data_IF_876685423199
#
_entry.id   IF_876685423199
#
_cell.length_a   1.000
_cell.length_b   1.000
_cell.length_c   1.000
_cell.angle_alpha   90.00
_cell.angle_beta   90.00
_cell.angle_gamma   90.00
#
_symmetry.space_group_name_H-M   'P 1'
#
loop_
_entity.id
_entity.type
_entity.pdbx_description
1 polymer ?
#
# COMPACT_ATOMS: atom_id res chain seq x y z
N UNK A 1 20.28 -12.22 -5.34
CA UNK A 1 19.77 -10.60 -5.81
C UNK A 1 18.72 -10.65 -5.29
N UNK A 2 18.20 -9.46 -4.50
CA UNK A 2 17.22 -8.68 -4.35
C UNK A 2 16.32 -8.83 -5.93
N UNK A 3 15.47 -9.73 -6.39
CA UNK A 3 14.69 -9.20 -7.59
C UNK A 3 14.08 -8.00 -6.92
N UNK A 4 14.36 -6.66 -7.93
CA UNK A 4 13.15 -5.80 -7.70
C UNK A 4 11.78 -6.13 -7.81
N UNK A 5 10.76 -6.45 -7.34
CA UNK A 5 9.62 -6.99 -6.95
C UNK A 5 8.91 -6.19 -7.40
N UNK A 6 7.61 -5.83 -7.91
CA UNK A 6 7.10 -4.84 -8.43
C UNK A 6 5.56 -5.61 -7.24
N UNK A 7 4.96 -4.11 -7.08
CA UNK A 7 3.41 -4.25 -5.98
C UNK A 7 2.37 -4.98 -6.93
N UNK A 8 2.50 -4.93 -8.61
CA UNK A 8 1.48 -6.30 -9.16
C UNK A 8 1.95 -7.71 -8.99
N UNK A 9 3.30 -7.72 -8.47
CA UNK A 9 3.93 -9.04 -8.46
C UNK A 9 3.67 -9.85 -7.10
N UNK A 10 3.56 -9.13 -6.02
CA UNK A 10 3.62 -9.47 -4.85
C UNK A 10 2.42 -10.41 -4.69
N UNK A 11 2.98 -11.88 -4.14
CA UNK A 11 2.60 -13.13 -3.85
C UNK A 11 2.46 -13.08 -2.18
N UNK A 12 1.55 -14.54 -2.27
CA UNK A 12 1.25 -14.78 -0.55
C UNK A 12 2.59 -15.37 0.10
N UNK A 13 3.17 -16.27 -0.73
CA UNK A 13 4.80 -16.45 0.36
C UNK A 13 5.69 -15.51 0.06
N UNK A 14 6.16 -14.30 -0.62
CA UNK A 14 6.40 -13.29 -0.15
C UNK A 14 6.27 -12.09 0.78
N UNK A 15 5.39 -12.15 0.87
CA UNK A 15 4.56 -10.95 1.97
C UNK A 15 4.29 -12.23 3.53
N UNK A 16 4.22 -13.62 3.34
CA UNK A 16 4.02 -14.16 4.78
C UNK A 16 5.90 -14.04 4.96
N UNK A 17 6.73 -14.53 4.35
CA UNK A 17 8.31 -14.03 4.66
C UNK A 17 8.76 -13.02 4.72
N UNK A 18 7.93 -11.76 4.46
CA UNK A 18 7.95 -10.36 4.53
C UNK A 18 7.87 -10.48 6.56
N UNK A 19 6.49 -10.78 6.63
CA UNK A 19 5.61 -10.32 8.07
C UNK A 19 5.93 -11.52 8.84
N UNK A 20 7.29 -12.28 8.49
CA UNK A 20 7.46 -13.73 9.09
C UNK A 20 7.16 -14.27 9.54
N UNK A 21 5.88 -14.70 9.10
CA UNK A 21 4.43 -15.96 9.12
C UNK A 21 5.25 -17.26 8.61
N UNK A 22 5.07 -18.44 9.52
CA UNK A 22 5.68 -19.62 9.19
C UNK A 22 4.49 -20.90 9.24
N UNK A 23 3.23 -20.23 9.20
CA UNK A 23 2.05 -21.06 9.43
C UNK A 23 1.07 -20.34 8.09
N UNK A 24 0.07 -21.57 8.20
CA UNK A 24 -0.91 -21.20 7.04
C UNK A 24 -2.34 -20.68 7.13
N UNK A 25 -2.32 -20.50 8.73
CA UNK A 25 -3.72 -20.00 9.38
C UNK A 25 -4.66 -19.16 8.96
N UNK A 26 -3.33 -18.11 8.20
CA UNK A 26 -3.48 -16.81 7.64
C UNK A 26 -3.64 -16.21 6.71
N UNK A 27 -3.24 -17.48 5.79
CA UNK A 27 -3.08 -16.95 4.49
C UNK A 27 -4.35 -16.47 3.55
N UNK A 28 -5.79 -16.64 3.90
CA UNK A 28 -6.83 -15.96 3.55
C UNK A 28 -6.73 -14.28 4.27
N UNK A 29 -6.34 -14.37 4.97
CA UNK A 29 -6.60 -12.84 5.81
C UNK A 29 -4.98 -12.22 4.97
N UNK A 30 -4.33 -12.69 4.72
CA UNK A 30 -2.77 -12.10 3.97
C UNK A 30 -3.40 -11.40 2.66
N UNK A 31 -3.76 -12.70 2.05
CA UNK A 31 -4.28 -12.54 0.75
C UNK A 31 -5.52 -11.49 0.23
N UNK A 32 -6.04 -10.88 1.51
CA UNK A 32 -6.83 -10.00 1.26
C UNK A 32 -6.39 -9.12 1.47
N UNK A 33 -5.77 -8.78 2.59
CA UNK A 33 -4.36 -7.45 2.79
C UNK A 33 -3.50 -6.58 1.45
N UNK A 34 -3.08 -7.76 0.88
CA UNK A 34 -2.37 -7.65 -0.33
C UNK A 34 -3.43 -6.93 -1.69
N UNK A 35 -4.57 -7.27 -1.99
CA UNK A 35 -5.33 -6.95 -2.74
C UNK A 35 -5.66 -5.40 -2.26
N UNK A 36 -6.01 -5.39 -0.97
CA UNK A 36 -6.64 -3.99 0.16
C UNK A 36 -5.64 -3.20 -0.44
N UNK A 37 -4.35 -3.42 -0.16
CA UNK A 37 -3.29 -2.38 0.15
C UNK A 37 -3.25 -1.96 -1.34
N UNK A 38 -3.16 -2.89 -2.67
CA UNK A 38 -2.57 -2.17 -3.76
C UNK A 38 -4.08 -1.58 -4.17
N UNK A 39 -5.07 -1.75 -3.66
CA UNK A 39 -6.51 -1.14 -4.45
C UNK A 39 -6.27 -0.01 -3.36
N UNK A 40 -5.77 0.11 -2.39
CA UNK A 40 -5.81 1.62 -1.61
C UNK A 40 -4.82 2.53 -2.25
N UNK A 41 -3.72 2.03 -2.34
CA UNK A 41 -2.44 2.49 -3.03
C UNK A 41 -3.04 3.10 -4.37
N UNK A 42 -3.87 2.81 -5.25
CA UNK A 42 -4.23 3.45 -6.21
C UNK A 42 -5.26 4.05 -6.44
N UNK A 43 -6.18 4.55 -4.89
CA UNK A 43 -6.79 5.53 -4.97
C UNK A 43 -6.60 6.18 -4.45
N UNK A 44 -5.62 6.03 -3.42
CA UNK A 44 -4.68 7.20 -3.34
C UNK A 44 -3.77 8.40 -3.81
N UNK A 45 -3.56 7.78 -4.91
CA UNK A 45 -2.58 8.25 -6.46
C UNK A 45 -3.97 8.36 -7.60
N UNK A 46 -5.31 7.88 -7.06
CA UNK A 46 -5.84 8.41 -8.06
C UNK A 46 -5.32 7.83 -9.71
N UNK A 47 -5.21 7.07 -9.64
CA UNK A 47 -4.17 6.75 -11.11
C UNK A 47 -3.92 5.07 -10.63
N UNK A 48 -4.38 4.19 -12.06
CA UNK A 48 -3.84 2.88 -11.59
C UNK A 48 -2.63 2.40 -11.90
N UNK A 49 -1.76 1.58 -11.55
CA UNK A 49 -0.26 0.51 -11.83
C UNK A 49 0.20 1.07 -13.05
N UNK A 50 -0.98 0.60 -14.49
CA UNK A 50 -0.88 0.25 -15.02
C UNK A 50 -0.42 1.11 -15.84
N UNK A 51 -0.48 2.49 -15.35
CA UNK A 51 -0.38 3.94 -16.13
C UNK A 51 1.12 4.55 -15.80
N UNK A 52 1.55 3.73 -14.85
CA UNK A 52 3.30 3.96 -14.46
C UNK A 52 3.83 3.43 -15.27
N UNK A 53 4.65 4.17 -16.29
CA UNK A 53 6.44 3.43 -16.48
C UNK A 53 7.61 4.33 -16.84
N UNK A 54 8.42 3.44 -15.52
CA UNK A 54 8.44 2.53 -15.44
C UNK A 54 7.64 2.32 -13.60
N UNK A 55 6.67 1.10 -13.44
CA UNK A 55 6.36 1.42 -12.43
C UNK A 55 7.68 1.52 -10.90
N UNK A 56 7.18 2.47 -9.91
CA UNK A 56 7.88 2.92 -9.13
C UNK A 56 7.94 1.70 -7.84
N UNK A 57 9.15 1.53 -7.47
CA UNK A 57 9.59 0.33 -6.35
C UNK A 57 9.17 1.07 -5.40
N UNK A 58 8.80 2.00 -4.50
CA UNK A 58 8.63 2.91 -3.18
C UNK A 58 6.80 2.29 -3.54
N UNK A 59 6.27 1.77 -4.30
CA UNK A 59 4.73 1.44 -4.42
C UNK A 59 4.89 -0.22 -3.17
N UNK A 60 5.67 -0.46 -4.10
CA UNK A 60 5.74 -2.28 -3.25
C UNK A 60 5.68 -2.00 -1.54
N UNK A 61 7.02 -1.17 -1.37
CA UNK A 61 7.57 -0.58 -0.29
C UNK A 61 6.38 -0.39 1.10
N UNK A 62 5.56 0.77 0.18
CA UNK A 62 4.37 1.22 0.73
C UNK A 62 2.97 0.01 1.24
N UNK A 63 3.18 -0.85 -0.30
CA UNK A 63 2.08 -1.86 0.37
C UNK A 63 2.84 -2.92 1.35
N UNK A 64 4.12 -3.20 1.70
CA UNK A 64 4.27 -3.81 2.53
C UNK A 64 4.42 -3.30 4.01
N UNK A 65 4.71 -2.31 3.92
CA UNK A 65 4.22 -1.23 5.22
C UNK A 65 2.94 -1.47 6.11
N UNK A 66 1.95 -1.23 5.05
CA UNK A 66 0.41 -1.14 4.90
C UNK A 66 -0.43 -2.63 6.03
N UNK A 67 0.09 -3.86 4.53
CA UNK A 67 0.34 -4.98 5.33
C UNK A 67 0.89 -5.51 6.43
N UNK A 68 1.89 -4.81 7.43
CA UNK A 68 2.31 -5.29 8.35
C UNK A 68 1.60 -4.53 9.16
N UNK A 69 1.45 -3.13 8.95
CA UNK A 69 0.37 -2.18 10.52
C UNK A 69 -0.67 -3.24 10.34
N UNK A 70 -1.83 -3.69 9.31
CA UNK A 70 -3.14 -4.20 9.44
C UNK A 70 -2.65 -5.23 10.41
N UNK A 71 -2.19 -6.06 9.47
CA UNK A 71 -1.56 -7.60 9.98
C UNK A 71 -1.34 -7.70 11.90
N UNK A 72 -0.19 -6.64 12.27
CA UNK A 72 0.18 -6.53 13.73
C UNK A 72 -0.83 -5.66 13.97
N UNK A 73 -1.66 -5.57 13.94
CA UNK A 73 -2.86 -3.73 14.43
C UNK A 73 -4.18 -4.73 13.73
N UNK A 74 -4.63 -5.74 14.71
CA UNK A 74 -6.00 -6.36 13.58
C UNK A 74 -7.31 -5.85 14.30
N UNK A 75 -7.53 -4.79 15.80
CA UNK A 75 -8.03 -3.96 15.86
C UNK A 75 -8.24 -2.55 15.62
N UNK A 76 -9.46 -2.34 15.41
CA UNK A 76 -9.60 -0.90 15.30
C UNK A 76 -8.99 -0.01 16.55
N UNK A 77 -7.51 0.42 16.50
CA UNK A 77 -6.99 1.30 17.06
C UNK A 77 -7.27 2.73 17.30
N UNK A 78 -8.33 3.35 17.97
CA UNK A 78 -8.44 4.41 18.28
C UNK A 78 -7.31 5.17 18.65
N UNK A 79 -6.18 5.43 17.45
CA UNK A 79 -4.81 6.34 17.51
C UNK A 79 -4.86 6.99 18.59
N UNK A 80 -4.00 6.74 19.48
CA UNK A 80 -3.03 7.73 20.04
C UNK A 80 -2.54 8.80 18.76
N UNK A 81 -2.53 9.84 19.24
CA UNK A 81 -1.50 10.51 18.12
C UNK A 81 -0.46 10.46 17.27
N UNK A 82 0.52 10.09 17.98
CA UNK A 82 1.86 9.62 17.45
C UNK A 82 1.79 8.44 16.54
N UNK A 83 1.63 7.43 16.98
CA UNK A 83 1.64 6.42 15.67
C UNK A 83 0.89 6.40 14.57
N UNK A 84 -0.29 7.64 14.73
CA UNK A 84 -1.06 7.71 13.02
C UNK A 84 -0.14 8.78 12.55
N UNK A 85 0.69 9.49 12.83
CA UNK A 85 1.50 10.54 12.70
C UNK A 85 2.65 9.96 11.55
N UNK A 86 3.36 9.35 12.08
CA UNK A 86 4.51 8.69 11.33
C UNK A 86 4.14 7.81 10.32
N UNK A 87 3.33 6.59 10.29
CA UNK A 87 2.91 5.72 9.10
C UNK A 87 2.23 6.85 8.07
N UNK A 88 1.46 7.83 8.64
CA UNK A 88 1.09 9.11 7.67
C UNK A 88 2.03 9.66 6.94
N UNK A 89 3.48 10.30 7.63
CA UNK A 89 4.39 10.93 6.98
C UNK A 89 5.13 9.82 6.23
N UNK A 90 5.68 8.65 6.41
CA UNK A 90 6.35 7.79 5.80
C UNK A 90 5.82 7.40 4.56
N UNK A 91 4.18 6.92 4.52
CA UNK A 91 3.83 6.77 3.91
C UNK A 91 3.17 7.96 2.57
N UNK A 92 3.04 9.52 2.94
CA UNK A 92 2.73 10.18 1.99
C UNK A 92 3.90 10.88 1.55
N UNK A 93 5.03 10.83 2.08
CA UNK A 93 6.45 10.49 1.46
C UNK A 93 6.64 10.05 0.25
N UNK A 94 6.24 9.09 0.38
CA UNK A 94 6.68 8.19 -1.01
C UNK A 94 6.01 7.89 -1.95
N UNK A 95 4.61 8.51 -1.59
CA UNK A 95 3.35 8.38 -2.98
C UNK A 95 3.04 9.97 -2.99
N UNK A 96 2.80 11.02 -2.47
CA UNK A 96 2.57 12.44 -2.62
C UNK A 96 2.87 12.77 -4.39
N UNK A 97 4.31 12.81 -4.48
CA UNK A 97 5.22 12.34 -5.67
C UNK A 97 4.11 11.94 -6.65
N UNK A 98 3.31 11.05 -6.49
CA UNK A 98 2.97 9.88 -7.93
C UNK A 98 1.40 10.36 -7.57
N UNK A 99 1.38 11.25 -6.79
CA UNK A 99 -0.50 11.62 -6.66
C UNK A 99 -0.81 12.50 -7.71
N UNK A 100 -2.03 12.10 -8.42
CA UNK A 100 -2.31 13.06 -9.31
C UNK A 100 -3.57 14.29 -8.47
N UNK A 101 -3.09 15.30 -8.41
CA UNK A 101 -3.94 16.48 -7.90
C UNK A 101 -4.81 17.20 -9.01
N UNK A 102 -5.16 16.89 -10.22
CA UNK A 102 -5.79 17.45 -10.94
C UNK A 102 -7.13 16.93 -10.90
N UNK A 103 -7.91 16.37 -10.34
CA UNK A 103 -9.24 15.87 -10.76
C UNK A 103 -10.37 16.51 -10.18
N UNK A 104 -9.71 17.81 -9.46
CA UNK A 104 -10.42 18.82 -9.51
C UNK A 104 -11.82 19.12 -10.85
N UNK A 105 -12.76 18.11 -11.14
CA UNK A 105 -13.53 18.49 -12.45
C UNK A 105 -14.32 19.94 -12.52
N UNK A 106 -13.41 21.06 -12.19
CA UNK A 106 -14.09 22.54 -12.38
C UNK A 106 -14.73 22.33 -13.67
N UNK A 107 -15.94 22.09 -13.93
CA UNK A 107 -17.32 22.49 -14.79
C UNK A 107 -17.27 23.71 -14.83
N UNK A 108 -16.48 24.42 -15.61
CA UNK A 108 -16.88 25.91 -16.69
C UNK A 108 -17.96 25.19 -17.24
N UNK A 109 -19.37 25.55 -16.47
CA UNK A 109 -20.19 26.00 -17.04
C UNK A 109 -19.88 27.07 -17.98
N UNK A 110 -20.12 27.22 -18.94
CA UNK A 110 -19.77 27.87 -20.45
C UNK A 110 -21.35 28.51 -20.82
#
# INVERSE_FOLDING_TARGET
MLSNIKITELDLDFVKNYLKVDHDADDALISMMIISAQNYIQTYLNKKFDEFDPLPAEFTIAALSLISQWYEHREIQTASISSKSELSYVFSGLLDVYRNWNDESYEVDA
#
